data_IF_309031579370
#
_entry.id   IF_309031579370
#
_cell.length_a   1.000
_cell.length_b   1.000
_cell.length_c   1.000
_cell.angle_alpha   90.00
_cell.angle_beta   90.00
_cell.angle_gamma   90.00
#
_symmetry.space_group_name_H-M   'P 1'
#
loop_
_entity.id
_entity.type
_entity.pdbx_description
1 polymer ?
#
# COMPACT_ATOMS: atom_id res chain seq x y z
N UNK A 1 18.50 -5.59 -11.02
CA UNK A 1 16.75 -5.03 -11.04
C UNK A 1 16.52 -5.13 -9.99
N UNK A 2 17.10 -4.97 -8.63
CA UNK A 2 17.17 -5.08 -7.21
C UNK A 2 16.70 -3.51 -7.17
N UNK A 3 16.58 -2.50 -7.33
CA UNK A 3 16.35 -1.21 -6.97
C UNK A 3 15.06 -0.63 -6.71
N UNK A 4 13.97 -1.30 -7.44
CA UNK A 4 12.43 -1.05 -7.96
C UNK A 4 11.48 -1.78 -6.47
N UNK A 5 11.80 -2.83 -5.76
CA UNK A 5 11.64 -3.68 -4.98
C UNK A 5 11.88 -2.16 -3.77
N UNK A 6 12.99 -2.41 -3.51
CA UNK A 6 12.89 -1.87 -1.97
C UNK A 6 12.38 -0.29 -1.55
N UNK A 7 11.89 0.25 -3.24
CA UNK A 7 11.24 2.18 -3.06
C UNK A 7 9.96 1.95 -2.63
N UNK A 8 9.54 0.38 -3.70
CA UNK A 8 7.91 0.22 -2.96
C UNK A 8 7.89 -0.56 -1.74
N UNK A 9 8.48 -1.41 -1.12
CA UNK A 9 8.64 -1.75 0.19
C UNK A 9 8.70 -0.62 0.97
N UNK A 10 9.33 0.49 0.84
CA UNK A 10 9.71 1.81 1.68
C UNK A 10 8.59 2.68 2.13
N UNK A 11 7.61 2.56 0.78
CA UNK A 11 6.40 3.42 0.54
C UNK A 11 5.58 2.28 1.14
N UNK A 12 5.30 0.73 0.75
CA UNK A 12 4.29 0.27 1.32
C UNK A 12 4.22 0.53 3.27
N UNK A 13 5.89 0.53 3.59
CA UNK A 13 5.64 0.66 5.17
C UNK A 13 5.34 1.85 5.59
N UNK A 14 5.90 2.80 4.67
CA UNK A 14 5.24 4.36 5.68
C UNK A 14 3.33 4.39 4.92
N UNK A 15 3.09 3.97 4.44
CA UNK A 15 1.41 3.70 4.02
C UNK A 15 0.89 2.72 5.35
N UNK A 16 1.43 1.54 5.60
CA UNK A 16 0.91 0.84 6.71
C UNK A 16 0.72 1.29 7.75
N UNK A 17 1.20 2.02 8.41
CA UNK A 17 1.02 3.48 9.34
C UNK A 17 0.34 4.55 9.25
N UNK A 18 0.53 4.68 7.82
CA UNK A 18 -0.67 5.85 7.66
C UNK A 18 -2.31 5.37 8.12
N UNK A 19 -2.36 4.25 7.29
CA UNK A 19 -3.25 3.67 7.54
C UNK A 19 -4.11 3.15 8.87
N UNK A 20 -3.07 2.62 9.47
CA UNK A 20 -3.29 2.21 11.14
C UNK A 20 -3.39 4.05 11.97
N UNK A 21 -2.64 4.44 11.79
CA UNK A 21 -3.46 5.77 12.48
C UNK A 21 -4.67 6.33 11.53
N UNK A 22 -5.10 6.31 10.76
CA UNK A 22 -6.56 6.66 10.22
C UNK A 22 -7.34 5.56 11.25
N UNK A 23 -7.04 4.50 11.23
CA UNK A 23 -8.29 2.95 11.60
C UNK A 23 -8.46 3.48 13.16
N UNK A 24 -7.20 4.01 14.28
CA UNK A 24 -7.54 4.24 15.39
C UNK A 24 -7.94 5.82 15.26
N UNK A 25 -7.85 6.69 14.24
CA UNK A 25 -8.67 8.06 14.55
C UNK A 25 -10.25 8.02 14.26
N UNK A 26 -10.67 7.38 13.27
CA UNK A 26 -12.00 6.78 13.46
C UNK A 26 -12.48 6.19 14.05
N UNK A 27 -12.10 4.94 15.02
CA UNK A 27 -12.16 4.13 16.21
C UNK A 27 -12.50 5.99 17.38
N UNK A 28 -11.33 6.52 17.56
CA UNK A 28 -11.64 7.60 18.50
C UNK A 28 -12.92 8.20 18.65
N UNK A 29 -12.91 8.70 17.37
CA UNK A 29 -13.97 9.37 16.51
C UNK A 29 -15.45 8.62 16.90
N UNK A 30 -15.55 7.28 16.91
CA UNK A 30 -16.62 6.53 16.99
C UNK A 30 -16.81 6.47 18.50
N UNK A 31 -15.90 6.31 19.48
CA UNK A 31 -16.20 5.92 20.77
C UNK A 31 -16.57 7.62 21.48
N UNK A 32 -15.88 8.50 20.92
CA UNK A 32 -16.32 10.09 21.62
C UNK A 32 -18.05 10.38 20.71
N UNK A 33 -18.24 9.51 19.94
CA UNK A 33 -19.74 10.04 19.24
C UNK A 33 -20.71 9.22 20.31
N UNK A 34 -20.51 8.16 20.98
CA UNK A 34 -21.22 7.27 21.72
C UNK A 34 -20.92 7.63 23.13
N UNK A 35 -19.71 8.93 23.64
CA UNK A 35 -19.73 9.63 24.60
C UNK A 35 -19.23 8.14 25.47
N UNK A 36 -18.56 7.62 25.23
CA UNK A 36 -17.78 6.68 25.74
C UNK A 36 -16.37 6.68 25.65
N UNK A 37 -15.85 6.33 27.14
CA UNK A 37 -14.04 6.31 26.51
C UNK A 37 -13.24 5.14 26.59
N UNK A 38 -12.42 5.27 25.97
CA UNK A 38 -11.45 4.42 25.52
C UNK A 38 -10.20 3.76 26.25
N UNK A 39 -10.17 2.58 26.82
CA UNK A 39 -9.28 1.85 27.33
C UNK A 39 -7.92 2.62 27.52
N UNK A 40 -7.77 2.55 25.69
CA UNK A 40 -6.19 2.79 25.88
C UNK A 40 -6.07 3.93 25.74
N UNK A 41 -7.22 4.98 25.70
CA UNK A 41 -6.98 6.49 25.91
C UNK A 41 -6.43 6.36 27.27
N UNK A 42 -7.16 5.86 28.58
CA UNK A 42 -6.97 6.18 30.05
C UNK A 42 -5.75 5.34 30.02
N UNK A 43 -5.30 4.39 29.65
CA UNK A 43 -4.15 3.91 29.79
C UNK A 43 -2.68 5.20 29.64
N UNK A 44 -3.28 5.80 28.91
CA UNK A 44 -2.54 6.66 28.39
C UNK A 44 -1.62 6.54 27.07
N UNK A 45 -2.62 6.16 26.29
CA UNK A 45 -2.54 5.60 24.67
C UNK A 45 -1.05 6.12 24.14
N UNK A 46 -0.18 4.74 24.95
CA UNK A 46 1.33 4.42 24.17
C UNK A 46 1.16 3.54 22.72
N UNK A 47 0.13 2.86 22.22
CA UNK A 47 0.06 2.24 20.96
C UNK A 47 0.28 3.73 20.24
N UNK A 48 -0.52 4.63 20.24
CA UNK A 48 -1.18 5.59 18.91
C UNK A 48 0.13 6.25 19.08
N UNK A 49 0.92 6.80 20.55
CA UNK A 49 2.39 7.30 20.26
C UNK A 49 3.51 6.47 19.70
N UNK A 50 3.03 5.27 19.88
CA UNK A 50 4.29 4.42 19.28
C UNK A 50 4.03 4.64 17.56
N UNK A 51 2.93 4.42 17.02
CA UNK A 51 2.50 4.39 15.90
C UNK A 51 3.03 5.97 15.17
N UNK A 52 2.27 6.87 15.70
CA UNK A 52 3.09 8.42 15.29
C UNK A 52 5.00 8.32 14.93
N UNK A 53 5.25 7.93 16.12
CA UNK A 53 6.64 7.74 15.75
C UNK A 53 7.48 6.93 14.38
N UNK A 54 6.80 5.34 14.50
CA UNK A 54 7.03 4.71 13.39
C UNK A 54 6.59 5.25 11.82
N UNK A 55 5.64 6.34 11.97
CA UNK A 55 5.33 6.77 11.06
C UNK A 55 6.29 8.21 10.05
N UNK A 56 6.80 8.66 11.26
CA UNK A 56 7.55 9.79 11.04
C UNK A 56 8.83 9.21 10.48
N UNK A 57 9.41 7.90 11.52
CA UNK A 57 10.51 7.74 11.21
C UNK A 57 10.88 6.88 9.66
N UNK A 58 9.63 6.38 8.85
CA UNK A 58 9.63 5.69 7.92
C UNK A 58 8.98 6.71 6.95
N UNK A 59 8.64 7.95 6.74
CA UNK A 59 8.43 9.15 6.15
C UNK A 59 9.80 9.64 5.71
N UNK A 60 10.26 9.70 6.51
CA UNK A 60 11.97 10.28 6.37
C UNK A 60 12.87 9.28 5.51
N UNK A 61 12.66 7.83 5.66
CA UNK A 61 13.01 7.16 4.82
C UNK A 61 12.15 7.08 3.51
N UNK A 62 10.89 7.27 2.83
CA UNK A 62 10.47 7.49 1.95
C UNK A 62 10.79 8.36 1.20
N UNK A 63 10.15 9.91 2.03
CA UNK A 63 10.94 11.11 1.48
C UNK A 63 12.38 10.84 0.61
N UNK A 64 13.10 10.77 1.43
CA UNK A 64 14.61 10.21 1.04
C UNK A 64 14.75 9.87 -0.43
N UNK A 65 14.34 8.54 -0.61
CA UNK A 65 14.36 7.41 -1.34
C UNK A 65 13.83 7.61 -2.57
N UNK A 66 12.05 8.24 -2.58
CA UNK A 66 11.15 9.34 -3.29
C UNK A 66 12.37 9.98 -4.19
N UNK A 67 13.06 11.20 -3.59
CA UNK A 67 13.94 12.27 -3.84
C UNK A 67 15.37 11.56 -4.72
N UNK A 68 15.55 10.57 -4.27
CA UNK A 68 16.10 9.58 -4.91
C UNK A 68 15.99 9.37 -6.68
N UNK A 69 15.38 8.71 -6.55
CA UNK A 69 14.41 8.57 -7.42
C UNK A 69 14.06 9.41 -8.61
N UNK A 70 13.20 10.23 -8.01
CA UNK A 70 13.40 11.71 -9.00
C UNK A 70 14.37 12.01 -9.66
N UNK A 71 15.41 12.20 -9.34
CA UNK A 71 17.22 12.64 -9.55
C UNK A 71 17.00 11.44 -10.49
N UNK A 72 17.23 10.22 -10.67
CA UNK A 72 17.26 9.01 -11.32
C UNK A 72 16.60 9.68 -12.60
N UNK A 73 14.65 9.79 -12.50
CA UNK A 73 14.20 9.84 -13.42
C UNK A 73 14.60 11.05 -13.90
N UNK A 74 14.73 11.94 -13.81
CA UNK A 74 15.49 13.55 -14.50
C UNK A 74 16.55 13.48 -15.06
N UNK A 75 17.68 12.28 -14.60
CA UNK A 75 19.10 12.17 -15.37
C UNK A 75 18.89 11.02 -16.42
N UNK A 76 17.71 10.56 -16.39
CA UNK A 76 17.47 9.33 -17.49
C UNK A 76 16.57 10.23 -18.38
N UNK A 77 15.62 11.55 -18.23
CA UNK A 77 15.38 12.50 -19.35
C UNK A 77 16.22 13.21 -19.73
N UNK A 78 17.24 13.67 -19.10
CA UNK A 78 18.66 14.52 -19.83
C UNK A 78 18.91 13.88 -20.96
N UNK A 79 19.19 12.38 -20.78
CA UNK A 79 20.36 11.47 -21.43
C UNK A 79 19.04 11.23 -22.78
N UNK A 80 17.61 10.77 -22.89
CA UNK A 80 17.21 10.16 -23.52
C UNK A 80 16.63 11.46 -24.67
N UNK A 81 16.57 12.46 -24.58
CA UNK A 81 16.12 13.71 -25.09
C UNK A 81 14.51 13.73 -25.35
N UNK A 82 14.27 14.24 -24.28
CA UNK A 82 12.59 14.73 -24.07
C UNK A 82 11.80 14.15 -25.05
N UNK A 83 11.11 12.92 -24.10
CA UNK A 83 9.63 12.34 -25.05
C UNK A 83 9.17 11.44 -23.92
N UNK A 84 9.79 11.19 -22.58
CA UNK A 84 8.69 10.27 -21.67
C UNK A 84 7.96 11.34 -20.43
N UNK A 85 7.06 11.23 -21.29
CA UNK A 85 5.90 11.88 -20.30
C UNK A 85 6.10 12.53 -18.59
N UNK A 86 6.08 13.98 -18.45
CA UNK A 86 5.73 14.50 -17.66
C UNK A 86 4.06 14.39 -17.44
N UNK A 87 3.62 12.84 -17.06
CA UNK A 87 2.66 12.97 -16.40
C UNK A 87 1.83 12.32 -15.12
N UNK A 88 2.84 12.05 -14.56
CA UNK A 88 2.21 11.53 -13.15
C UNK A 88 4.15 11.39 -12.82
N UNK A 89 4.13 12.28 -11.68
CA UNK A 89 4.82 12.98 -10.72
C UNK A 89 5.02 14.24 -9.86
N UNK A 90 3.81 15.10 -9.84
CA UNK A 90 3.99 16.33 -9.76
C UNK A 90 5.16 16.27 -8.18
N UNK A 91 6.21 17.19 -8.45
CA UNK A 91 6.71 17.51 -7.48
C UNK A 91 6.10 19.18 -6.92
N UNK A 92 5.46 18.73 -5.70
CA UNK A 92 5.02 19.69 -5.02
C UNK A 92 5.41 19.24 -3.18
N UNK A 93 5.93 20.76 -2.65
CA UNK A 93 6.16 19.99 -1.23
C UNK A 93 5.03 19.28 -0.65
N UNK A 94 5.37 18.27 0.13
CA UNK A 94 3.75 17.57 0.51
C UNK A 94 3.53 17.58 1.81
N UNK A 95 2.35 18.87 1.56
CA UNK A 95 1.44 18.98 3.12
C UNK A 95 0.77 17.58 2.90
N UNK A 96 0.24 17.48 4.22
CA UNK A 96 -0.37 15.81 4.05
C UNK A 96 -1.77 15.72 3.11
N UNK A 97 -2.57 17.22 2.66
CA UNK A 97 -3.58 16.68 1.88
C UNK A 97 -3.28 15.99 0.59
N UNK A 98 -1.73 16.61 -0.09
CA UNK A 98 -1.28 16.53 -1.14
C UNK A 98 -1.00 14.96 -1.60
N UNK A 99 -0.16 14.50 0.12
CA UNK A 99 -0.08 12.72 -0.13
C UNK A 99 -1.60 11.54 -0.35
N UNK A 100 -2.86 12.52 0.64
CA UNK A 100 -3.88 11.79 0.64
C UNK A 100 -4.46 11.68 -0.97
N UNK A 101 -4.40 12.81 -1.64
CA UNK A 101 -4.60 12.76 -2.69
C UNK A 101 -3.45 11.57 -4.05
N UNK A 102 -2.21 11.97 -3.61
CA UNK A 102 -1.61 10.74 -4.62
C UNK A 102 -1.83 9.34 -4.21
N UNK A 103 -2.04 9.26 -3.06
CA UNK A 103 -2.78 7.76 -2.38
C UNK A 103 -3.54 7.32 -3.03
N UNK A 104 -5.09 8.06 -2.53
CA UNK A 104 -6.11 7.77 -3.72
C UNK A 104 -6.18 7.89 -5.29
N UNK A 105 -5.05 8.67 -6.05
CA UNK A 105 -4.96 8.42 -7.20
C UNK A 105 -3.96 7.00 -7.44
N UNK A 106 -3.24 6.70 -6.52
CA UNK A 106 -2.65 5.10 -6.69
C UNK A 106 -3.67 4.41 -6.36
N UNK A 107 -4.20 4.35 -5.70
CA UNK A 107 -5.18 3.34 -5.18
C UNK A 107 -6.38 2.95 -6.23
N UNK A 108 -6.74 4.50 -6.81
CA UNK A 108 -8.15 4.04 -8.02
C UNK A 108 -6.87 3.18 -9.03
N UNK A 109 -5.60 3.74 -9.58
CA UNK A 109 -5.01 2.79 -10.70
C UNK A 109 -4.46 1.80 -10.12
N UNK A 110 -4.54 1.49 -8.87
CA UNK A 110 -4.27 -0.26 -8.66
C UNK A 110 -5.56 -0.96 -8.89
N UNK A 111 -7.05 -0.62 -8.41
CA UNK A 111 -7.85 -0.70 -8.51
C UNK A 111 -8.71 -1.53 -9.92
N UNK A 112 -7.90 -0.15 -11.16
CA UNK A 112 -8.25 -0.66 -12.53
C UNK A 112 -7.44 -1.19 -12.87
N UNK A 113 -6.15 -1.39 -12.46
CA UNK A 113 -5.32 -2.40 -13.25
C UNK A 113 -5.96 -4.00 -12.59
N UNK A 114 -6.26 -3.92 -11.33
CA UNK A 114 -6.45 -5.04 -10.76
C UNK A 114 -8.10 -5.73 -11.44
N UNK A 115 -9.05 -5.27 -11.44
CA UNK A 115 -10.29 -5.09 -12.38
C UNK A 115 -9.73 -5.55 -13.98
N UNK A 116 -8.95 -5.28 -14.81
CA UNK A 116 -8.34 -5.60 -15.74
C UNK A 116 -8.10 -6.73 -16.12
N UNK A 117 -7.27 -6.81 -15.04
CA UNK A 117 -6.39 -8.54 -14.44
C UNK A 117 -7.78 -9.74 -14.50
N UNK A 118 -8.72 -9.32 -13.43
CA UNK A 118 -9.51 -10.20 -13.39
C UNK A 118 -10.85 -10.13 -14.61
N UNK A 119 -10.51 -9.26 -15.58
CA UNK A 119 -11.54 -9.16 -16.40
C UNK A 119 -10.34 -9.97 -17.82
N UNK A 120 -9.48 -9.90 -17.49
CA UNK A 120 -8.64 -11.18 -18.21
C UNK A 120 -8.51 -12.53 -17.70
N UNK A 121 -8.39 -12.63 -16.51
CA UNK A 121 -8.58 -14.19 -15.57
C UNK A 121 -10.15 -14.73 -16.10
N UNK A 122 -11.33 -13.83 -16.04
CA UNK A 122 -12.00 -14.11 -16.49
C UNK A 122 -12.47 -15.05 -17.35
N UNK A 123 -12.10 -13.97 -18.51
CA UNK A 123 -12.24 -14.42 -20.29
C UNK A 123 -11.03 -15.92 -20.35
N UNK A 124 -10.01 -16.06 -19.78
CA UNK A 124 -9.70 -17.31 -19.92
C UNK A 124 -10.18 -18.52 -18.93
N UNK A 125 -10.89 -18.49 -18.12
CA UNK A 125 -11.62 -19.28 -17.03
C UNK A 125 -12.89 -19.58 -18.09
N UNK A 126 -13.03 -18.76 -18.90
CA UNK A 126 -14.48 -19.31 -19.84
C UNK A 126 -14.11 -20.48 -20.75
N UNK A 127 -12.89 -20.46 -20.90
CA UNK A 127 -12.70 -22.06 -21.90
C UNK A 127 -12.25 -23.00 -21.17
N UNK A 128 -12.13 -22.86 -19.80
CA UNK A 128 -11.95 -24.17 -19.07
C UNK A 128 -12.83 -24.76 -18.51
N UNK A 129 -13.33 -26.02 -18.38
CA UNK A 129 -14.02 -27.03 -17.97
C UNK A 129 -13.97 -27.21 -16.53
N UNK A 130 -14.03 -26.55 -15.99
CA UNK A 130 -13.84 -26.61 -14.37
C UNK A 130 -14.35 -27.84 -13.79
N UNK A 131 -13.76 -28.99 -13.94
CA UNK A 131 -13.93 -30.63 -13.51
C UNK A 131 -13.59 -30.10 -12.33
N UNK A 132 -14.40 -30.65 -11.39
CA UNK A 132 -13.86 -30.89 -9.96
C UNK A 132 -12.56 -31.24 -9.32
N UNK A 133 -11.58 -30.70 -9.33
CA UNK A 133 -10.79 -31.48 -8.23
C UNK A 133 -11.03 -32.66 -7.48
N UNK A 134 -11.70 -33.37 -7.84
CA UNK A 134 -12.00 -34.24 -6.32
C UNK A 134 -10.54 -34.47 -5.97
N UNK A 135 -10.33 -33.84 -4.57
CA UNK A 135 -8.77 -34.43 -3.82
C UNK A 135 -9.36 -35.72 -2.86
N UNK A 136 -9.14 -36.87 -3.20
CA UNK A 136 -9.40 -38.38 -2.41
C UNK A 136 -9.04 -37.97 -1.02
N UNK A 137 -9.25 -37.65 -0.16
CA UNK A 137 -8.62 -37.48 1.44
C UNK A 137 -8.17 -38.90 1.77
N UNK A 138 -8.60 -39.71 1.26
CA UNK A 138 -8.75 -41.42 1.70
C UNK A 138 -6.65 -41.85 1.60
N UNK A 139 -6.15 -41.38 0.75
CA UNK A 139 -4.63 -41.65 0.92
C UNK A 139 -4.00 -40.98 1.30
N UNK A 140 -4.07 -40.02 2.77
CA UNK A 140 -3.46 -39.86 3.18
C UNK A 140 -3.17 -39.96 5.00
N UNK A 141 -3.94 -41.58 4.88
CA UNK A 141 -3.49 -42.74 6.12
C UNK A 141 -2.54 -43.77 6.16
N UNK A 142 -1.89 -44.09 4.93
CA UNK A 142 -0.86 -44.77 4.76
C UNK A 142 0.43 -44.94 4.75
N UNK A 143 0.60 -43.89 5.75
CA UNK A 143 2.56 -43.47 5.99
C UNK A 143 2.50 -43.79 7.77
N UNK A 144 2.69 -44.76 8.24
CA UNK A 144 2.50 -44.81 9.33
C UNK A 144 2.46 -46.72 9.91
N UNK A 145 3.57 -47.08 9.29
CA UNK A 145 4.32 -48.03 9.94
C UNK A 145 6.20 -47.89 9.58
#
# INVERSE_FOLDING_TARGET
MSGNLRYLDVKYEYLSYCLKLKEMDDEELEYHSLNESLYRVETGNYEYRLMLRCRQESRQKFVQMRNDVMVKIELLDQKHGASMRKRTFHGSVQTVPDLVRDIAHHLTNMATVMKDCLAGCSAVLQHTQNAPIEIDITQVGALSE
#
